data_IF_877291123362
#
_entry.id   IF_877291123362
#
_cell.length_a   1.000
_cell.length_b   1.000
_cell.length_c   1.000
_cell.angle_alpha   90.00
_cell.angle_beta   90.00
_cell.angle_gamma   90.00
#
_symmetry.space_group_name_H-M   'P 1'
#
loop_
_entity.id
_entity.type
_entity.pdbx_description
1 polymer ?
#
# COMPACT_ATOMS: atom_id res chain seq x y z
N UNK A 1 -16.09 -4.65 5.85
CA UNK A 1 -16.52 -5.68 6.11
C UNK A 1 -14.88 -6.09 6.44
N UNK A 2 -14.64 -7.28 6.86
CA UNK A 2 -13.32 -8.11 6.93
C UNK A 2 -13.01 -9.47 6.40
N UNK A 3 -12.53 -10.10 5.42
CA UNK A 3 -12.83 -11.38 5.23
C UNK A 3 -11.28 -12.45 4.86
N UNK A 4 -11.18 -13.37 5.36
CA UNK A 4 -10.56 -14.07 4.92
C UNK A 4 -10.78 -14.61 3.40
N UNK A 5 -10.00 -14.76 2.65
CA UNK A 5 -10.01 -15.70 1.22
C UNK A 5 -9.54 -16.96 1.19
N UNK A 6 -9.94 -17.76 0.14
CA UNK A 6 -9.80 -19.03 0.19
C UNK A 6 -8.09 -19.41 -0.32
N UNK A 7 -7.27 -18.40 -0.47
CA UNK A 7 -6.37 -18.26 -0.78
C UNK A 7 -5.53 -18.01 0.52
N UNK A 8 -5.78 -17.56 1.41
CA UNK A 8 -5.30 -17.23 3.17
C UNK A 8 -5.58 -14.92 2.40
N UNK A 9 -5.51 -14.62 1.83
CA UNK A 9 -5.53 -13.27 1.73
C UNK A 9 -7.02 -12.70 2.59
N UNK A 10 -6.27 -11.55 2.87
CA UNK A 10 -7.53 -10.82 3.76
C UNK A 10 -7.68 -9.74 3.13
N UNK A 11 -9.46 -9.64 2.73
CA UNK A 11 -9.90 -8.58 2.18
C UNK A 11 -10.46 -8.05 3.14
N UNK A 12 -10.53 -6.61 2.85
CA UNK A 12 -11.53 -5.34 3.78
C UNK A 12 -12.24 -4.22 2.87
N UNK A 13 -13.13 -4.55 2.56
CA UNK A 13 -14.38 -4.05 1.96
C UNK A 13 -15.50 -3.02 2.49
N UNK A 14 -15.50 -2.05 1.83
CA UNK A 14 -16.74 -0.92 2.28
C UNK A 14 -17.05 -0.11 0.93
N UNK A 15 -18.06 -0.41 0.84
CA UNK A 15 -18.89 0.09 -0.35
C UNK A 15 -17.95 -0.06 -1.70
N UNK A 16 -17.62 0.45 -3.21
CA UNK A 16 -17.19 -0.37 -3.75
C UNK A 16 -15.80 0.00 -3.91
N UNK A 17 -15.35 0.08 -2.47
CA UNK A 17 -13.78 0.12 -2.25
C UNK A 17 -13.51 -0.93 -1.65
N UNK A 18 -12.26 -1.83 -2.12
CA UNK A 18 -11.68 -3.30 -1.26
C UNK A 18 -9.81 -2.80 -1.30
N UNK A 19 -9.79 -3.37 -0.20
CA UNK A 19 -8.16 -3.66 -0.05
C UNK A 19 -7.54 -5.44 0.29
N UNK A 20 -6.80 -5.72 -0.52
CA UNK A 20 -6.61 -6.90 -0.47
C UNK A 20 -5.26 -7.13 -0.34
N UNK A 21 -4.60 -7.95 1.00
CA UNK A 21 -3.82 -7.93 1.38
C UNK A 21 -2.73 -9.53 1.31
N UNK A 22 -1.50 -9.97 0.89
CA UNK A 22 -1.17 -11.04 0.67
C UNK A 22 -0.28 -11.02 0.82
N UNK A 23 0.69 -11.79 1.10
CA UNK A 23 2.29 -11.88 1.52
C UNK A 23 2.74 -12.61 0.25
N UNK A 24 3.52 -12.39 -1.05
CA UNK A 24 4.17 -13.07 -2.12
C UNK A 24 5.11 -14.15 -1.48
N UNK A 25 6.22 -13.17 -0.34
CA UNK A 25 7.25 -13.81 0.00
C UNK A 25 7.51 -13.71 1.63
N UNK A 26 8.28 -14.25 2.18
CA UNK A 26 8.77 -13.74 3.76
C UNK A 26 9.21 -12.55 3.30
N UNK A 27 9.36 -11.19 4.32
CA UNK A 27 9.24 -9.78 4.21
C UNK A 27 8.60 -8.94 3.39
N UNK A 28 8.05 -9.61 2.68
CA UNK A 28 6.89 -8.63 1.88
C UNK A 28 5.83 -8.83 1.90
N UNK A 29 4.81 -7.44 1.49
CA UNK A 29 3.21 -7.44 1.91
C UNK A 29 2.45 -6.77 0.62
N UNK A 30 1.96 -7.77 -0.03
CA UNK A 30 1.19 -7.10 -1.44
C UNK A 30 -0.15 -6.60 -0.92
N UNK A 31 -0.60 -4.90 -1.23
CA UNK A 31 -1.44 -4.49 -1.00
C UNK A 31 -2.40 -4.27 -2.37
N UNK A 32 -3.85 -4.81 -2.56
CA UNK A 32 -4.09 -4.18 -3.75
C UNK A 32 -5.49 -3.53 -3.52
N UNK A 33 -6.06 -2.40 -3.95
CA UNK A 33 -6.64 -1.19 -4.05
C UNK A 33 -7.44 -0.76 -4.90
N UNK A 34 -8.60 -1.26 -5.43
CA UNK A 34 -9.64 -0.80 -6.04
C UNK A 34 -10.87 0.30 -5.13
N UNK A 35 -11.10 1.19 -6.32
CA UNK A 35 -11.91 1.77 -5.54
C UNK A 35 -11.41 3.15 -5.24
N UNK A 36 -13.03 3.94 -4.50
CA UNK A 36 -12.47 5.03 -3.99
C UNK A 36 -12.45 5.44 -2.15
N UNK A 37 -11.34 5.61 -1.88
CA UNK A 37 -10.81 5.72 -0.57
C UNK A 37 -11.33 7.02 0.37
N UNK A 38 -12.42 6.80 0.62
CA UNK A 38 -13.21 8.42 1.13
C UNK A 38 -12.97 8.45 2.77
N UNK A 39 -12.54 7.54 3.36
CA UNK A 39 -12.40 7.49 4.82
C UNK A 39 -13.49 6.27 5.39
N UNK A 40 -14.13 5.86 4.45
CA UNK A 40 -14.79 4.39 5.25
C UNK A 40 -14.30 3.49 5.76
N UNK A 41 -12.77 3.82 5.64
CA UNK A 41 -12.40 2.35 6.67
C UNK A 41 -11.41 2.59 8.11
N UNK A 42 -11.66 3.86 8.07
CA UNK A 42 -11.05 4.30 9.30
C UNK A 42 -9.77 4.17 9.53
N UNK A 43 -9.35 2.91 10.50
CA UNK A 43 -7.45 2.95 10.53
C UNK A 43 -7.66 1.63 9.83
N UNK A 44 -8.85 1.15 9.37
CA UNK A 44 -8.79 -0.71 9.15
C UNK A 44 -7.63 -0.76 8.76
N UNK A 45 -7.07 -0.22 7.29
CA UNK A 45 -6.70 -0.66 6.29
C UNK A 45 -4.92 -0.41 6.44
N UNK A 46 -4.58 0.52 7.16
CA UNK A 46 -3.11 0.88 7.52
C UNK A 46 -3.19 -0.19 8.92
N UNK A 47 -3.98 -0.57 9.95
CA UNK A 47 -3.87 -1.55 10.75
C UNK A 47 -3.52 -2.72 10.62
N UNK A 48 -3.79 -3.45 8.98
CA UNK A 48 -3.68 -4.37 8.67
C UNK A 48 -1.73 -4.15 8.50
N UNK A 49 -1.59 -3.70 7.96
CA UNK A 49 0.00 -3.39 7.56
C UNK A 49 0.57 -3.08 8.91
N UNK A 50 0.40 -2.30 9.98
CA UNK A 50 1.20 -2.81 11.08
C UNK A 50 1.26 -3.76 12.00
N UNK A 51 -0.24 -4.18 11.63
CA UNK A 51 -0.01 -5.55 11.91
C UNK A 51 1.26 -6.70 11.48
N UNK A 52 1.36 -6.44 10.16
CA UNK A 52 2.45 -7.41 9.14
C UNK A 52 3.26 -6.99 9.67
N UNK A 53 3.72 -5.58 9.81
CA UNK A 53 5.32 -4.71 10.39
C UNK A 53 5.30 -5.12 11.87
N UNK A 54 4.81 -5.65 12.70
CA UNK A 54 4.85 -6.02 13.74
C UNK A 54 5.45 -7.74 13.72
N UNK A 55 4.76 -8.38 12.88
CA UNK A 55 5.94 -9.59 12.55
C UNK A 55 7.37 -9.48 11.77
N UNK A 56 7.73 -8.63 11.12
CA UNK A 56 8.46 -8.47 10.47
C UNK A 56 9.74 -7.91 10.79
N UNK A 57 10.72 -7.66 11.14
CA UNK A 57 11.79 -6.68 11.28
C UNK A 57 11.35 -5.17 10.82
N UNK A 58 11.59 -5.68 9.16
CA UNK A 58 12.01 -5.07 7.95
C UNK A 58 10.52 -5.61 6.89
N UNK A 59 9.99 -4.71 6.69
CA UNK A 59 9.10 -4.63 5.39
C UNK A 59 9.03 -4.20 4.10
N UNK A 60 8.97 -5.02 3.11
CA UNK A 60 8.73 -4.41 1.85
C UNK A 60 7.62 -4.36 1.34
N UNK A 61 6.55 -3.16 1.18
CA UNK A 61 5.46 -2.87 0.96
C UNK A 61 5.35 -2.56 -0.27
N UNK A 62 4.61 -3.72 -1.22
CA UNK A 62 4.01 -3.74 -2.24
C UNK A 62 2.60 -2.48 -2.60
N UNK A 63 2.46 -1.88 -3.36
CA UNK A 63 0.64 -1.61 -3.51
C UNK A 63 0.06 -1.37 -4.61
N UNK A 64 -0.49 -2.11 -5.18
CA UNK A 64 -1.41 -2.34 -6.77
C UNK A 64 -1.97 -1.20 -6.65
N UNK A 65 -2.33 -0.41 -6.99
CA UNK A 65 -3.17 1.33 -7.32
C UNK A 65 -3.69 0.98 -8.46
N UNK A 66 -3.41 0.00 -9.32
CA UNK A 66 -3.64 0.10 -10.75
C UNK A 66 -5.16 0.61 -10.72
N UNK A 67 -6.14 -0.08 -10.11
CA UNK A 67 -7.23 -0.18 -9.82
C UNK A 67 -8.44 0.76 -8.88
N UNK A 68 -7.44 1.87 -8.47
CA UNK A 68 -7.06 2.84 -7.03
C UNK A 68 -8.32 3.92 -8.26
N UNK A 69 -9.33 4.52 -7.96
CA UNK A 69 -10.10 5.87 -8.48
C UNK A 69 -9.08 6.70 -7.51
N UNK A 70 -8.75 7.14 -6.23
CA UNK A 70 -8.51 8.17 -5.86
C UNK A 70 -8.59 7.92 -4.06
N UNK A 71 -8.19 9.28 -3.58
CA UNK A 71 -8.50 9.08 -1.65
C UNK A 71 -8.71 10.08 -1.52
N UNK A 72 -9.53 10.47 -0.30
CA UNK A 72 -9.73 11.67 0.15
C UNK A 72 -8.78 12.13 0.81
N UNK A 73 -8.83 13.58 1.43
CA UNK A 73 -7.60 14.02 1.66
C UNK A 73 -7.08 13.60 2.81
N UNK A 74 -8.11 13.57 3.83
CA UNK A 74 -8.02 13.06 5.70
C UNK A 74 -7.26 11.57 5.11
N UNK A 75 -7.44 10.73 4.03
CA UNK A 75 -6.74 9.47 3.78
C UNK A 75 -5.62 9.64 3.44
N UNK A 76 -5.31 10.33 2.40
CA UNK A 76 -3.51 10.96 1.95
C UNK A 76 -2.99 11.10 3.26
N UNK A 77 -3.40 11.99 4.14
CA UNK A 77 -2.68 12.35 5.32
C UNK A 77 -2.69 11.19 6.51
N UNK A 78 -3.07 10.59 6.49
CA UNK A 78 -3.22 9.25 7.28
C UNK A 78 -1.81 8.60 6.38
N UNK A 79 -1.85 8.01 4.97
CA UNK A 79 -0.56 7.23 4.89
C UNK A 79 0.74 8.06 4.67
N UNK A 80 0.12 9.46 4.72
CA UNK A 80 1.91 9.89 4.75
C UNK A 80 1.96 9.81 6.30
N UNK A 81 1.27 9.98 7.15
CA UNK A 81 1.71 9.98 8.71
C UNK A 81 2.38 8.73 8.75
N UNK A 82 1.93 7.29 8.50
CA UNK A 82 1.98 6.33 8.28
C UNK A 82 3.55 6.06 8.16
N UNK A 83 3.90 6.24 6.50
CA UNK A 83 5.22 6.19 6.43
C UNK A 83 6.37 6.88 7.01
N UNK A 84 5.96 7.89 7.88
CA UNK A 84 6.91 8.82 8.28
C UNK A 84 6.83 8.01 9.69
N UNK A 85 6.09 7.52 10.15
CA UNK A 85 5.77 6.96 11.39
C UNK A 85 6.64 5.52 11.56
N UNK A 86 6.35 4.93 10.44
CA UNK A 86 6.71 3.41 10.45
C UNK A 86 8.34 3.63 9.45
N UNK A 87 9.15 4.54 9.23
CA UNK A 87 10.13 4.73 8.05
C UNK A 87 11.50 3.69 8.33
N UNK A 88 11.35 3.79 10.11
CA UNK A 88 12.45 2.55 10.08
C UNK A 88 12.41 0.88 10.27
N UNK A 89 10.64 0.61 9.88
CA UNK A 89 10.54 -0.71 9.71
C UNK A 89 10.30 -0.72 7.97
N UNK A 90 9.75 -0.05 7.01
CA UNK A 90 9.83 -0.50 6.16
C UNK A 90 10.89 0.09 5.38
N UNK A 91 11.24 -1.19 4.60
CA UNK A 91 12.97 -1.32 3.69
C UNK A 91 12.45 -0.66 2.41
N UNK A 92 11.08 -0.67 2.00
CA UNK A 92 11.36 0.17 0.33
C UNK A 92 9.39 0.18 0.44
N UNK A 93 9.24 0.82 -0.22
CA UNK A 93 7.52 1.07 -0.59
C UNK A 93 7.59 0.79 -2.21
N UNK A 94 6.85 0.26 -2.85
CA UNK A 94 6.50 0.27 -4.04
C UNK A 94 5.12 0.22 -4.42
N UNK A 95 4.71 1.43 -5.34
CA UNK A 95 3.43 1.90 -5.38
C UNK A 95 3.13 1.96 -6.91
N UNK A 96 2.05 1.39 -7.26
CA UNK A 96 2.13 1.16 -9.13
C UNK A 96 0.63 1.41 -8.95
N UNK A 97 0.76 3.07 -10.00
CA UNK A 97 -0.37 3.69 -10.07
C UNK A 97 -1.42 3.62 -11.82
N UNK A 98 -2.42 3.64 -11.79
CA UNK A 98 -3.11 3.74 -13.12
C UNK A 98 -3.56 4.53 -13.67
N UNK A 99 -3.36 5.93 -12.79
CA UNK A 99 -4.00 7.10 -12.98
C UNK A 99 -3.43 8.37 -13.11
N UNK A 100 -3.42 9.38 -13.71
CA UNK A 100 -2.68 10.45 -13.32
C UNK A 100 -2.94 11.24 -12.04
N UNK A 101 -4.43 11.19 -11.67
CA UNK A 101 -5.04 11.35 -10.18
C UNK A 101 -3.84 10.77 -9.21
N UNK A 102 -4.34 9.20 -9.10
CA UNK A 102 -3.44 8.84 -7.78
C UNK A 102 -1.85 8.82 -8.09
N UNK A 103 -1.52 8.72 -9.19
CA UNK A 103 -0.13 9.33 -9.44
C UNK A 103 0.05 10.23 -8.53
N UNK A 104 -0.43 11.95 -8.82
CA UNK A 104 0.10 12.65 -8.51
C UNK A 104 -0.72 12.60 -6.73
N UNK A 105 -1.80 11.95 -6.29
CA UNK A 105 -1.68 11.69 -4.69
C UNK A 105 -0.68 11.15 -3.90
N UNK A 106 -0.12 10.24 -4.72
CA UNK A 106 0.91 9.12 -4.28
C UNK A 106 2.61 9.79 -4.41
N UNK A 107 2.67 10.89 -5.29
CA UNK A 107 3.70 11.64 -5.02
C UNK A 107 3.68 12.35 -4.20
N UNK A 108 2.36 13.23 -3.76
CA UNK A 108 2.20 14.08 -2.81
C UNK A 108 2.62 13.30 -1.33
N UNK A 109 2.47 12.29 -0.69
CA UNK A 109 2.83 11.90 -0.04
C UNK A 109 3.88 11.11 0.15
N UNK A 110 4.69 10.89 -1.04
CA UNK A 110 5.85 10.50 -1.30
C UNK A 110 6.94 12.07 -0.50
N UNK A 111 6.40 12.99 -0.99
CA UNK A 111 7.54 14.35 -0.46
C UNK A 111 6.72 14.91 0.71
N UNK A 112 5.62 14.62 1.45
CA UNK A 112 4.97 15.31 2.58
C UNK A 112 5.95 14.27 3.70
N UNK A 113 6.08 12.73 3.22
CA UNK A 113 6.19 12.05 4.45
C UNK A 113 8.11 12.28 4.78
N UNK A 114 8.39 13.11 4.08
CA UNK A 114 9.95 13.15 3.95
C UNK A 114 10.82 12.12 4.55
N UNK A 115 10.35 10.64 3.98
CA UNK A 115 10.93 9.54 3.64
C UNK A 115 12.20 9.19 2.72
N UNK A 116 12.81 9.90 2.17
CA UNK A 116 13.49 9.83 0.84
C UNK A 116 13.41 9.46 -0.03
N UNK A 117 13.98 8.28 -0.39
CA UNK A 117 13.93 7.36 -1.84
C UNK A 117 12.98 6.20 -1.11
N UNK A 118 12.36 6.19 0.23
CA UNK A 118 11.74 5.05 0.74
C UNK A 118 10.42 4.66 -0.42
N UNK A 119 9.80 5.55 -1.17
CA UNK A 119 8.74 5.48 -1.70
C UNK A 119 9.30 5.24 -3.30
N UNK A 120 8.98 4.55 -4.26
CA UNK A 120 8.63 4.32 -5.51
C UNK A 120 7.66 4.06 -5.98
N UNK A 121 7.73 4.92 -7.00
CA UNK A 121 5.85 5.38 -7.82
C UNK A 121 6.58 4.38 -8.97
N UNK A 122 5.58 3.36 -10.04
CA UNK A 122 5.43 2.83 -10.77
C UNK A 122 4.10 3.18 -11.55
N UNK A 123 4.67 3.34 -13.33
CA UNK A 123 3.27 2.74 -14.10
C UNK A 123 3.24 2.34 -14.63
N UNK A 124 4.63 1.51 -15.10
CA UNK A 124 4.48 0.14 -15.88
C UNK A 124 4.40 -1.04 -14.93
N UNK A 125 3.27 -1.73 -15.33
CA UNK A 125 2.95 -3.33 -14.48
C UNK A 125 4.33 -4.48 -14.28
N UNK A 126 4.87 -4.24 -15.75
CA UNK A 126 6.07 -5.25 -15.37
C UNK A 126 7.05 -4.50 -14.92
N UNK A 127 7.50 -3.77 -14.90
CA UNK A 127 8.24 -3.19 -13.96
C UNK A 127 7.93 -3.12 -12.25
N UNK A 128 6.98 -2.79 -12.50
CA UNK A 128 6.10 -3.71 -10.72
C UNK A 128 6.43 -4.45 -10.51
N UNK A 129 5.99 -5.59 -11.26
CA UNK A 129 6.21 -7.11 -11.07
C UNK A 129 7.44 -7.83 -11.07
N UNK A 130 8.32 -7.49 -11.60
CA UNK A 130 9.70 -7.65 -11.39
C UNK A 130 10.39 -7.36 -10.17
N UNK A 131 10.02 -6.27 -9.43
CA UNK A 131 10.22 -6.13 -8.54
C UNK A 131 9.92 -7.17 -7.17
N UNK A 132 8.79 -7.23 -7.22
CA UNK A 132 7.79 -8.02 -6.38
C UNK A 132 8.30 -9.36 -6.57
N UNK A 133 8.89 -9.74 -7.89
CA UNK A 133 9.46 -11.17 -7.92
C UNK A 133 10.90 -11.28 -7.14
N UNK A 134 11.31 -10.06 -7.47
CA UNK A 134 12.96 -10.12 -6.98
C UNK A 134 13.41 -10.84 -5.79
N UNK A 135 14.10 -11.51 -5.55
CA UNK A 135 14.38 -12.47 -3.96
C UNK A 135 15.46 -10.89 -3.24
N UNK A 136 15.15 -11.23 -2.11
CA UNK A 136 15.65 -10.23 -1.10
C UNK A 136 16.62 -10.43 -1.29
N UNK A 137 17.60 -9.28 -1.89
CA UNK A 137 19.04 -9.39 -2.06
C UNK A 137 19.60 -8.12 -1.11
#
# INVERSE_FOLDING_TARGET
MRETLPDGAIRIQAGDCSFVYRRPRPGALLVTITGMDAGQFGTSTLDEITTALARERRLELFVDAREAIGAAVSVSDDWTRFFSSHRASLDRVHVLVGSKVVELTVAMAQHLSRTGNLIQIYSDPEIFASRLEARGR
#
